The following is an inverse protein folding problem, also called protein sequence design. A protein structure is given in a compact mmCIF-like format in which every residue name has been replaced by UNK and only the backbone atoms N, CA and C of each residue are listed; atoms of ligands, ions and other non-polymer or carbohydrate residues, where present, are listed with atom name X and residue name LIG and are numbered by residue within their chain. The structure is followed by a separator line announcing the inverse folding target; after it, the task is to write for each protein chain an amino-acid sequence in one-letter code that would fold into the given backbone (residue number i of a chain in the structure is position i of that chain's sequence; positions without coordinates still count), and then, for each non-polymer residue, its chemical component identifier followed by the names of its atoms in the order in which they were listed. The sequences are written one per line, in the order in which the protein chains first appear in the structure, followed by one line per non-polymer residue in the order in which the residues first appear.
data_IF_509483320189
#
_entry.id   IF_509483320189
#
_cell.length_a   1.000
_cell.length_b   1.000
_cell.length_c   1.000
_cell.angle_alpha   90.00
_cell.angle_beta   90.00
_cell.angle_gamma   90.00
#
_symmetry.space_group_name_H-M   'P 1'
#
loop_
_entity.id
_entity.type
_entity.pdbx_description
1 polymer ?
#
# COMPACT_ATOMS: atom_id res chain seq x y z
N UNK A 1 18.83 -10.26 10.36
CA UNK A 1 17.58 -10.07 11.18
C UNK A 1 16.75 -11.08 11.59
N UNK A 2 16.25 -11.10 12.78
CA UNK A 2 15.89 -12.39 13.10
C UNK A 2 14.47 -12.47 13.26
N UNK A 3 13.29 -13.13 12.76
CA UNK A 3 12.19 -13.97 12.78
C UNK A 3 11.80 -13.70 14.22
N UNK A 4 10.86 -13.47 14.38
CA UNK A 4 10.16 -13.05 16.11
C UNK A 4 8.74 -14.11 15.78
N UNK A 5 7.98 -13.72 14.98
CA UNK A 5 6.13 -14.66 14.91
C UNK A 5 5.69 -14.13 13.74
N UNK A 6 4.72 -15.10 13.08
CA UNK A 6 3.73 -14.84 12.24
C UNK A 6 2.98 -13.90 12.60
N UNK A 7 2.52 -12.90 11.56
CA UNK A 7 0.98 -12.11 12.00
C UNK A 7 0.32 -12.75 10.88
N UNK A 8 -0.76 -13.33 11.64
CA UNK A 8 -1.68 -14.43 11.03
C UNK A 8 -3.24 -13.86 10.51
N UNK A 9 -2.43 -12.63 9.90
CA UNK A 9 -3.46 -12.52 8.95
C UNK A 9 -3.90 -12.43 7.30
N UNK A 10 -4.83 -12.64 7.40
CA UNK A 10 -4.99 -12.76 5.72
C UNK A 10 -4.49 -14.04 4.94
N UNK A 11 -4.05 -13.71 3.67
CA UNK A 11 -3.71 -14.63 2.71
C UNK A 11 -1.65 -14.35 2.30
N UNK A 12 -1.33 -13.16 3.00
CA UNK A 12 -0.24 -12.35 2.87
C UNK A 12 0.94 -13.10 4.07
N UNK A 13 0.67 -13.39 4.98
CA UNK A 13 0.92 -14.26 6.18
C UNK A 13 2.29 -13.49 6.45
N UNK A 14 2.57 -12.23 6.94
CA UNK A 14 3.42 -11.45 7.52
C UNK A 14 4.13 -12.00 8.56
N UNK A 15 4.99 -10.80 9.44
CA UNK A 15 6.00 -11.85 9.92
C UNK A 15 6.61 -10.21 11.21
N UNK A 16 6.21 -10.66 12.27
CA UNK A 16 7.19 -9.82 13.04
C UNK A 16 9.07 -10.11 13.31
N UNK A 17 9.56 -9.16 12.69
CA UNK A 17 10.90 -9.60 12.86
C UNK A 17 12.00 -8.32 13.35
N UNK A 18 13.51 -8.69 14.03
CA UNK A 18 13.86 -7.69 14.82
C UNK A 18 15.16 -7.43 13.88
N UNK A 19 15.54 -6.18 13.32
CA UNK A 19 16.51 -5.69 12.43
C UNK A 19 17.74 -5.30 13.08
N UNK A 20 19.07 -5.62 12.79
CA UNK A 20 20.47 -5.25 13.23
C UNK A 20 20.29 -3.40 13.69
N UNK A 21 19.46 -2.47 13.40
CA UNK A 21 19.16 -1.69 13.83
C UNK A 21 18.76 -1.74 15.25
N UNK A 22 18.23 -3.07 15.73
CA UNK A 22 17.69 -2.99 17.14
C UNK A 22 16.08 -2.54 17.12
N UNK A 23 15.64 -2.19 16.23
CA UNK A 23 14.15 -1.93 15.85
C UNK A 23 13.66 -3.26 15.30
N UNK A 24 12.07 -2.98 15.77
CA UNK A 24 11.49 -4.29 15.19
C UNK A 24 10.17 -3.85 13.86
N UNK A 25 10.18 -4.30 12.90
CA UNK A 25 9.69 -4.84 11.80
C UNK A 25 8.46 -5.28 11.49
N UNK A 26 7.04 -4.98 10.28
CA UNK A 26 6.28 -5.95 10.35
C UNK A 26 6.58 -6.33 8.72
N UNK A 27 7.37 -7.84 8.46
CA UNK A 27 7.54 -8.01 7.65
C UNK A 27 6.63 -8.11 6.28
N UNK A 28 6.32 -7.53 4.77
CA UNK A 28 5.76 -8.39 3.84
C UNK A 28 7.02 -8.93 2.44
N UNK A 29 6.69 -10.00 2.30
CA UNK A 29 7.69 -11.08 1.50
C UNK A 29 6.97 -11.04 0.35
N UNK A 30 8.50 -11.25 -0.49
CA UNK A 30 8.19 -11.50 -2.39
C UNK A 30 7.74 -13.14 -2.43
N UNK A 31 7.73 -13.85 -1.93
CA UNK A 31 7.52 -14.99 -1.73
C UNK A 31 5.80 -15.20 -1.21
N UNK A 32 5.24 -14.08 -1.13
CA UNK A 32 3.42 -14.22 -0.84
C UNK A 32 3.38 -14.71 -1.91
N UNK A 33 1.79 -15.11 -2.26
CA UNK A 33 0.77 -15.20 -3.46
C UNK A 33 0.52 -14.18 -4.42
N UNK A 34 0.88 -12.88 -4.48
CA UNK A 34 1.16 -11.94 -5.07
C UNK A 34 2.38 -11.37 -5.53
N UNK A 35 3.38 -11.93 -4.87
CA UNK A 35 4.75 -11.93 -4.98
C UNK A 35 5.13 -10.14 -4.87
N UNK A 36 6.14 -9.72 -6.20
CA UNK A 36 7.18 -8.71 -5.94
C UNK A 36 5.68 -7.68 -6.19
N UNK A 37 4.93 -7.93 -7.17
CA UNK A 37 3.34 -6.70 -7.90
C UNK A 37 2.99 -6.14 -6.05
N UNK A 38 2.55 -7.36 -5.21
CA UNK A 38 2.30 -6.32 -3.67
C UNK A 38 3.11 -5.37 -3.36
N UNK A 39 4.55 -6.37 -3.18
CA UNK A 39 5.53 -5.06 -2.85
C UNK A 39 5.76 -3.81 -3.21
N UNK A 40 5.37 -3.55 -4.39
CA UNK A 40 5.41 -2.60 -5.40
C UNK A 40 4.27 -1.66 -4.84
N UNK A 41 3.04 -2.58 -4.49
CA UNK A 41 1.85 -1.80 -4.14
C UNK A 41 1.95 -1.38 -3.04
N UNK A 42 2.69 -1.76 -1.97
CA UNK A 42 2.49 -1.31 -0.47
C UNK A 42 3.72 0.00 -0.84
N UNK A 43 5.07 -0.31 -1.35
CA UNK A 43 5.85 0.75 -1.92
C UNK A 43 5.45 2.07 -2.37
N UNK A 44 5.05 1.62 -3.04
CA UNK A 44 4.57 2.88 -4.23
C UNK A 44 2.96 3.61 -3.48
N UNK A 45 1.97 3.16 -2.56
CA UNK A 45 1.03 3.53 -1.80
C UNK A 45 1.55 4.03 -0.52
N UNK A 46 2.76 3.22 0.44
CA UNK A 46 2.99 4.11 1.28
C UNK A 46 3.96 5.51 1.03
N UNK A 47 5.13 5.53 -0.41
CA UNK A 47 5.42 6.75 -0.75
C UNK A 47 4.70 8.27 -1.18
N UNK A 48 3.35 7.65 -1.58
CA UNK A 48 2.22 8.59 -2.24
C UNK A 48 1.60 9.14 -1.28
N UNK A 49 1.34 8.18 0.28
CA UNK A 49 0.84 8.45 1.33
C UNK A 49 1.78 9.49 2.13
N UNK A 50 3.01 9.37 2.24
CA UNK A 50 3.89 10.12 2.88
C UNK A 50 3.99 11.24 1.94
N UNK A 51 3.95 11.18 0.81
CA UNK A 51 3.83 12.97 0.09
C UNK A 51 2.60 13.67 0.43
N UNK A 52 1.79 13.10 0.67
CA UNK A 52 0.53 13.51 0.90
C UNK A 52 0.45 13.70 2.35
N UNK A 53 1.43 13.78 3.54
CA UNK A 53 1.60 13.84 5.10
C UNK A 53 0.43 13.09 5.68
N UNK A 54 0.33 11.63 5.12
CA UNK A 54 -1.02 10.61 5.76
C UNK A 54 0.61 10.18 6.68
N UNK A 55 -0.16 9.53 7.86
CA UNK A 55 0.27 9.14 8.82
C UNK A 55 1.21 7.68 8.17
N UNK A 56 2.14 7.10 8.08
CA UNK A 56 2.07 5.51 7.83
C UNK A 56 3.64 5.18 8.34
N UNK A 57 3.58 3.99 8.98
CA UNK A 57 4.86 3.54 9.47
C UNK A 57 6.26 3.46 8.54
N UNK A 58 7.58 3.58 9.13
CA UNK A 58 8.72 3.87 8.25
C UNK A 58 9.10 2.14 7.15
N UNK A 59 8.91 3.22 5.97
CA UNK A 59 9.27 1.56 4.96
C UNK A 59 10.56 1.62 5.00
N UNK A 60 11.23 0.63 4.89
CA UNK A 60 12.79 0.12 4.95
C UNK A 60 12.24 -1.26 4.23
N UNK A 61 13.99 -1.02 3.44
CA UNK A 61 14.40 -2.54 2.48
C UNK A 61 14.77 -3.46 3.22
N UNK A 62 14.11 -4.37 3.43
CA UNK A 62 14.62 -5.45 4.16
C UNK A 62 15.15 -6.71 3.25
N UNK A 63 16.53 -7.04 3.74
CA UNK A 63 17.51 -8.23 3.28
C UNK A 63 17.14 -9.59 3.78
N UNK A 64 16.46 -10.46 3.32
CA UNK A 64 16.22 -11.84 4.01
C UNK A 64 17.19 -12.95 3.41
N UNK A 65 18.34 -13.50 4.41
CA UNK A 65 19.08 -14.92 4.10
C UNK A 65 18.16 -16.15 4.00
N UNK A 66 19.05 -16.85 3.30
CA UNK A 66 18.60 -18.42 3.48
C UNK A 66 18.32 -18.91 4.56
N UNK A 67 18.92 -18.28 5.65
CA UNK A 67 19.08 -18.76 6.93
C UNK A 67 17.82 -18.38 7.69
N UNK A 68 16.87 -17.58 7.11
CA UNK A 68 15.78 -16.50 7.75
C UNK A 68 14.40 -17.59 8.26
N UNK A 69 14.26 -17.73 9.07
CA UNK A 69 13.02 -18.09 9.37
C UNK A 69 13.60 -20.37 9.46
N UNK A 70 14.83 -20.26 9.44
CA UNK A 70 15.05 -21.75 9.72
C UNK A 70 14.25 -22.99 10.57
N UNK A 71 13.73 -22.30 11.46
CA UNK A 71 13.13 -22.76 13.13
C UNK A 71 11.82 -22.55 12.90
N UNK A 72 11.09 -22.27 12.19
CA UNK A 72 9.76 -22.56 12.04
C UNK A 72 9.21 -23.33 11.93
N UNK A 73 8.57 -23.99 12.30
CA UNK A 73 7.68 -25.30 12.42
C UNK A 73 6.32 -25.80 11.46
N UNK A 74 6.29 -24.26 10.75
CA UNK A 74 4.79 -24.67 9.72
C UNK A 74 5.21 -24.80 8.58
N UNK A 75 5.09 -25.57 7.71
CA UNK A 75 5.43 -26.00 6.33
C UNK A 75 5.02 -25.07 5.31
N UNK A 76 4.22 -24.53 5.44
CA UNK A 76 3.78 -23.71 4.61
C UNK A 76 4.49 -21.87 4.61
N UNK A 77 4.42 -21.97 6.09
CA UNK A 77 5.70 -20.60 6.45
C UNK A 77 7.22 -20.71 6.14
N UNK A 78 6.99 -22.13 6.26
CA UNK A 78 8.92 -22.30 5.61
C UNK A 78 9.40 -21.83 4.66
N UNK A 79 7.62 -22.72 3.64
CA UNK A 79 8.32 -22.45 2.04
C UNK A 79 7.84 -20.98 1.62
N UNK A 80 7.12 -20.16 2.05
CA UNK A 80 7.24 -18.60 2.30
C UNK A 80 8.94 -17.83 2.29
N UNK A 81 9.04 -18.92 3.19
CA UNK A 81 10.24 -17.84 4.05
C UNK A 81 11.53 -18.10 3.08
N UNK A 82 11.49 -19.54 2.45
CA UNK A 82 12.75 -19.65 1.44
C UNK A 82 12.50 -19.15 0.22
N UNK A 83 11.03 -19.24 -0.53
CA UNK A 83 10.86 -18.18 -1.65
C UNK A 83 11.16 -16.86 -1.18
N UNK A 84 11.31 -16.12 -0.45
CA UNK A 84 11.38 -14.57 0.17
C UNK A 84 13.05 -14.52 0.39
N UNK A 85 13.97 -15.35 0.26
CA UNK A 85 15.44 -14.62 -0.09
C UNK A 85 15.65 -13.51 -0.91
N UNK A 86 16.30 -12.66 -0.54
CA UNK A 86 16.51 -11.34 -1.03
C UNK A 86 15.95 -10.19 -0.48
N UNK A 87 15.50 -9.56 -1.22
CA UNK A 87 15.09 -7.79 -0.95
C UNK A 87 13.69 -8.14 -0.84
N UNK A 88 12.74 -8.10 0.56
CA UNK A 88 11.71 -7.89 0.71
C UNK A 88 11.96 -6.66 1.65
N UNK A 89 9.92 -6.32 1.82
CA UNK A 89 9.94 -4.40 2.42
C UNK A 89 9.67 -4.80 4.08
N UNK A 90 9.82 -3.51 4.82
CA UNK A 90 9.62 -4.01 6.31
C UNK A 90 8.79 -2.49 6.48
N UNK A 91 7.89 -2.64 7.32
CA UNK A 91 7.60 -1.22 7.93
C UNK A 91 7.60 -1.24 9.51
N UNK A 92 8.22 -0.25 9.85
CA UNK A 92 8.14 -0.37 11.58
C UNK A 92 7.34 -0.75 11.88
N UNK A 93 7.69 -1.34 13.24
CA UNK A 93 6.48 -1.57 14.11
C UNK A 93 6.03 -1.06 15.08
N UNK A 94 5.09 -0.14 14.81
CA UNK A 94 4.30 0.81 16.03
C UNK A 94 3.81 -0.40 17.37
N UNK A 95 4.93 -0.24 17.77
CA UNK A 95 4.15 -0.57 19.17
C UNK A 95 3.43 -0.18 20.32
N UNK A 96 1.95 -0.84 20.94
CA UNK A 96 1.30 -0.04 21.45
C UNK A 96 0.16 0.53 20.68
N UNK A 97 0.72 0.01 19.17
CA UNK A 97 -0.70 0.37 18.32
C UNK A 97 -2.12 -0.24 18.91
N UNK A 98 -3.26 -0.11 18.48
CA UNK A 98 -4.03 -0.91 18.45
C UNK A 98 -4.83 -0.73 17.43
N UNK A 99 -5.83 -1.60 16.29
CA UNK A 99 -6.66 -1.55 15.20
C UNK A 99 -7.67 -0.40 15.11
N UNK A 100 -8.02 0.06 14.20
CA UNK A 100 -8.98 1.39 14.62
C UNK A 100 -10.38 0.68 14.26
N UNK A 101 -11.22 1.68 15.44
CA UNK A 101 -12.53 0.78 15.64
C UNK A 101 -13.31 2.07 14.63
N UNK A 102 -14.38 1.46 13.82
CA UNK A 102 -14.79 2.81 13.04
C UNK A 102 -16.30 3.78 13.95
N UNK A 103 -16.17 3.50 15.20
CA UNK A 103 -16.93 4.30 15.96
C UNK A 103 -16.61 5.18 16.35
N UNK A 104 -14.95 5.47 16.31
CA UNK A 104 -14.23 7.18 16.57
C UNK A 104 -14.32 7.85 15.67
N UNK A 105 -14.76 8.56 15.88
CA UNK A 105 -14.12 10.01 15.15
C UNK A 105 -13.07 10.63 14.56
N UNK A 106 -13.01 10.39 13.70
CA UNK A 106 -11.00 11.53 13.07
C UNK A 106 -11.69 12.34 12.61
N UNK A 107 -11.31 13.45 12.16
CA UNK A 107 -10.93 14.53 11.29
C UNK A 107 -11.59 14.41 10.32
N UNK A 108 -12.62 15.45 9.91
CA UNK A 108 -12.81 15.35 8.20
C UNK A 108 -12.26 14.74 7.38
N UNK A 109 -10.81 15.80 7.17
CA UNK A 109 -10.70 16.28 6.10
C UNK A 109 -9.47 15.01 6.56
N UNK A 110 -8.56 14.80 6.98
CA UNK A 110 -7.99 13.75 7.58
C UNK A 110 -8.64 12.18 6.79
N UNK A 111 -10.06 11.71 7.17
CA UNK A 111 -10.37 10.81 6.28
C UNK A 111 -10.51 11.23 4.82
N UNK A 112 -10.98 12.44 4.22
CA UNK A 112 -11.31 12.69 3.21
C UNK A 112 -9.81 12.48 2.30
N UNK A 113 -8.92 13.07 3.00
CA UNK A 113 -7.77 12.32 2.51
C UNK A 113 -7.62 11.34 2.12
N UNK A 114 -7.28 10.25 3.11
CA UNK A 114 -7.28 8.80 3.25
C UNK A 114 -8.55 8.18 2.14
N UNK A 115 -9.51 8.82 2.16
CA UNK A 115 -10.37 7.95 0.95
C UNK A 115 -10.30 8.24 -0.33
N UNK A 116 -9.45 9.80 -0.77
CA UNK A 116 -9.46 10.29 -2.19
C UNK A 116 -7.72 9.89 -2.21
N UNK A 117 -7.04 8.82 -1.28
CA UNK A 117 -5.62 8.35 -1.58
C UNK A 117 -6.35 7.10 -2.06
N UNK A 118 -6.77 6.13 -1.29
CA UNK A 118 -6.99 4.91 -1.45
C UNK A 118 -7.75 4.52 -2.73
N UNK A 119 -8.73 6.06 -3.75
CA UNK A 119 -9.24 6.19 -4.62
C UNK A 119 -8.14 6.22 -6.24
N UNK A 120 -7.04 7.29 -5.61
CA UNK A 120 -6.32 7.20 -6.02
C UNK A 120 -5.43 6.33 -6.68
N UNK A 121 -4.89 5.64 -5.51
CA UNK A 121 -4.27 4.12 -5.79
C UNK A 121 -5.10 2.62 -5.84
N UNK A 122 -6.48 2.99 -5.53
CA UNK A 122 -7.39 1.62 -6.51
C UNK A 122 -7.11 0.69 -4.97
N UNK A 123 -7.36 1.12 -3.86
CA UNK A 123 -7.02 0.31 -2.78
C UNK A 123 -8.37 -0.67 -2.41
N UNK A 124 -8.54 -1.63 -3.03
CA UNK A 124 -9.71 -2.54 -2.09
C UNK A 124 -9.72 -2.54 -1.01
N UNK A 125 -8.65 -2.89 -0.03
CA UNK A 125 -8.87 -3.63 1.12
C UNK A 125 -9.03 -2.52 2.64
N UNK A 126 -9.69 -1.62 2.12
CA UNK A 126 -9.66 -0.69 3.36
C UNK A 126 -10.91 -0.30 3.99
N UNK A 127 -11.84 -1.69 3.91
CA UNK A 127 -13.30 -1.83 4.22
C UNK A 127 -13.64 -2.07 6.05
N UNK A 128 -14.29 -2.19 6.33
CA UNK A 128 -15.04 -2.25 7.61
C UNK A 128 -14.96 -3.29 8.20
N UNK A 129 -14.62 -4.39 7.05
CA UNK A 129 -14.09 -5.68 7.84
C UNK A 129 -12.50 -5.65 7.97
N UNK A 130 -11.81 -4.87 7.18
CA UNK A 130 -10.43 -4.93 7.59
C UNK A 130 -10.05 -3.66 6.88
N UNK A 131 -9.76 -2.92 8.44
CA UNK A 131 -9.86 -1.58 8.19
C UNK A 131 -8.20 -0.96 7.51
N UNK A 132 -7.46 -2.09 8.01
CA UNK A 132 -5.96 -1.76 7.44
C UNK A 132 -5.54 -0.41 8.22
N UNK A 133 -6.50 -0.16 9.33
CA UNK A 133 -5.83 1.58 10.00
C UNK A 133 -5.44 1.47 11.97
N UNK A 134 -4.64 1.36 12.09
CA UNK A 134 -3.95 1.70 13.58
C UNK A 134 -4.32 3.04 14.17
N UNK A 135 -4.79 3.00 15.29
CA UNK A 135 -4.67 4.04 16.52
C UNK A 135 -3.60 3.90 16.99
N UNK A 136 -2.56 4.79 17.20
CA UNK A 136 -1.01 5.04 17.81
C UNK A 136 -0.77 6.55 18.43
N UNK A 137 -0.40 6.23 19.85
CA UNK A 137 -0.75 8.06 20.20
C UNK A 137 -1.47 8.71 20.02
N UNK A 138 -2.82 8.25 20.11
CA UNK A 138 -4.11 9.42 19.94
C UNK A 138 -4.06 9.33 18.20
N UNK A 139 -3.34 8.96 17.36
CA UNK A 139 -3.36 9.29 15.83
C UNK A 139 -3.60 8.05 14.97
N UNK A 140 -4.51 8.56 14.12
CA UNK A 140 -4.73 7.63 12.88
C UNK A 140 -3.34 7.00 12.20
N UNK A 141 -3.26 6.02 11.71
CA UNK A 141 -2.13 5.37 11.15
C UNK A 141 -2.21 3.91 10.37
N UNK A 142 -2.09 4.78 8.46
CA UNK A 142 -2.69 3.67 7.08
C UNK A 142 -1.36 3.02 7.52
N UNK A 143 -2.15 1.85 7.12
CA UNK A 143 -0.72 0.32 7.38
C UNK A 143 -1.65 -0.47 5.73
N UNK A 144 -1.08 -1.34 5.40
CA UNK A 144 -1.56 -2.49 4.52
C UNK A 144 -2.36 -1.55 3.04
N UNK A 145 -1.02 -0.96 2.24
CA UNK A 145 -1.44 -0.95 0.85
C UNK A 145 -1.70 -1.88 -0.41
N UNK A 146 -1.08 -3.01 0.03
CA UNK A 146 -0.40 -4.34 -0.89
C UNK A 146 -1.91 -4.51 -1.79
N UNK A 147 -2.64 -4.30 -1.02
CA UNK A 147 -3.87 -4.50 -2.22
C UNK A 147 -4.58 -3.44 -3.00
N UNK A 148 -4.02 -2.72 -3.44
CA UNK A 148 -3.50 -1.27 -4.42
C UNK A 148 -3.19 -1.89 -6.04
N UNK A 149 -3.27 -0.75 -6.80
CA UNK A 149 -2.99 -0.97 -7.83
C UNK A 149 -3.27 -2.22 -9.01
N UNK A 150 -4.70 -3.01 -8.73
CA UNK A 150 -4.73 -4.06 -9.37
C UNK A 150 -4.76 -4.11 -10.53
N UNK A 151 -4.66 -3.03 -11.46
CA UNK A 151 -3.90 -2.97 -12.87
C UNK A 151 -3.00 -3.95 -13.44
N UNK A 152 -2.28 -4.20 -12.62
CA UNK A 152 -0.73 -4.55 -12.85
C UNK A 152 -0.92 -6.09 -12.22
N UNK A 153 -2.23 -6.53 -11.77
CA UNK A 153 -3.21 -8.26 -12.64
C UNK A 153 -3.50 -8.41 -13.68
N UNK A 154 -3.43 -7.43 -14.45
CA UNK A 154 -4.73 -7.40 -15.50
C UNK A 154 -3.78 -7.07 -16.85
N UNK A 155 -4.29 -8.29 -17.65
CA UNK A 155 -3.56 -7.57 -19.09
C UNK A 155 -4.40 -6.17 -20.00
N UNK A 156 -5.04 -5.42 -18.73
CA UNK A 156 -5.93 -4.08 -19.35
C UNK A 156 -4.81 -3.10 -19.67
N UNK A 157 -5.63 -2.16 -20.65
CA UNK A 157 -4.81 -1.28 -20.97
C UNK A 157 -4.47 -0.21 -20.13
N UNK A 158 -3.31 0.23 -19.50
CA UNK A 158 -3.42 1.09 -18.04
C UNK A 158 -4.03 2.51 -18.41
N UNK A 159 -3.92 2.98 -19.14
CA UNK A 159 -4.58 4.11 -19.93
C UNK A 159 -6.13 4.00 -19.17
N UNK A 160 -6.57 3.09 -19.90
CA UNK A 160 -8.40 2.70 -19.45
C UNK A 160 -8.41 2.33 -18.04
N UNK A 161 -7.73 1.62 -16.87
CA UNK A 161 -7.11 1.28 -16.27
C UNK A 161 -7.18 2.67 -15.02
N UNK A 162 -6.55 3.59 -15.37
CA UNK A 162 -6.13 5.16 -14.94
C UNK A 162 -7.96 5.93 -15.07
N UNK A 163 -8.51 6.12 -15.75
CA UNK A 163 -9.62 6.42 -15.82
C UNK A 163 -11.03 6.26 -15.14
N UNK A 164 -11.11 4.82 -14.50
CA UNK A 164 -12.00 4.25 -13.44
C UNK A 164 -12.13 4.85 -12.52
N UNK A 165 -13.29 4.76 -12.19
CA UNK A 165 -14.59 5.65 -10.93
C UNK A 165 -14.20 5.04 -10.12
N UNK A 166 -13.31 3.89 -9.69
CA UNK A 166 -13.11 3.54 -8.48
C UNK A 166 -14.72 2.74 -7.69
N UNK A 167 -15.23 2.01 -7.71
CA UNK A 167 -16.67 1.49 -7.15
C UNK A 167 -16.28 0.87 -6.19
N UNK A 168 -15.36 0.54 -5.66
CA UNK A 168 -15.07 -0.07 -4.43
C UNK A 168 -14.77 0.45 -3.08
N UNK A 169 -14.92 1.90 -3.66
CA UNK A 169 -15.09 3.35 -2.66
C UNK A 169 -15.89 3.11 -1.54
N UNK A 170 -17.10 2.94 -2.16
CA UNK A 170 -18.26 2.81 -1.62
C UNK A 170 -18.39 1.52 0.12
N UNK A 171 -17.08 0.72 -0.32
CA UNK A 171 -16.96 -0.39 0.82
C UNK A 171 -16.25 0.31 1.73
N UNK A 172 -15.74 1.70 1.71
CA UNK A 172 -14.44 1.91 2.60
C UNK A 172 -15.12 2.60 3.82
N UNK A 173 -14.14 2.39 4.93
CA UNK A 173 -14.64 2.37 6.21
C UNK A 173 -14.30 3.92 7.19
N UNK A 174 -13.86 4.65 5.96
CA UNK A 174 -13.68 6.49 6.67
C UNK A 174 -14.69 6.44 5.83
N UNK A 175 -15.93 6.14 4.84
CA UNK A 175 -16.28 7.28 3.64
C UNK A 175 -17.28 8.16 4.30
N UNK A 176 -18.39 7.58 5.56
CA UNK A 176 -18.63 8.16 6.32
C UNK A 176 -18.66 9.43 7.11
N UNK A 177 -17.36 9.54 7.01
CA UNK A 177 -16.70 10.82 7.75
C UNK A 177 -15.61 11.04 6.58
N UNK A 178 -16.02 11.19 5.62
CA UNK A 178 -15.27 11.88 4.11
C UNK A 178 -15.90 13.07 3.90
N UNK A 179 -15.94 14.51 4.93
CA UNK A 179 -17.41 15.32 4.37
C UNK A 179 -16.57 16.42 3.48
N UNK A 180 -15.27 16.31 3.54
CA UNK A 180 -14.19 17.43 2.66
C UNK A 180 -13.58 17.07 1.37
N UNK A 181 -14.00 16.13 0.75
CA UNK A 181 -13.47 15.18 -0.81
C UNK A 181 -12.87 16.16 -1.31
N UNK A 182 -13.44 17.61 -1.75
CA UNK A 182 -13.28 18.63 -2.89
C UNK A 182 -11.73 18.99 -2.10
N UNK A 183 -11.50 19.08 -0.55
CA UNK A 183 -10.68 20.05 -0.49
C UNK A 183 -9.56 18.80 -0.30
N UNK A 184 -9.75 17.29 -0.32
CA UNK A 184 -8.43 16.81 -0.28
C UNK A 184 -8.00 16.40 -1.86
N UNK A 185 -8.70 16.28 -2.91
CA UNK A 185 -8.50 16.45 -4.45
C UNK A 185 -7.18 18.14 -4.28
N UNK A 186 -7.91 18.90 -3.84
CA UNK A 186 -7.25 20.39 -4.14
C UNK A 186 -6.21 20.34 -3.89
N UNK A 187 -5.81 19.57 -2.12
CA UNK A 187 -4.50 19.96 -1.74
C UNK A 187 -3.84 18.55 -2.21
N UNK A 188 -4.28 17.20 -3.18
CA UNK A 188 -3.38 16.22 -3.74
C UNK A 188 -2.91 17.15 -5.18
N UNK A 189 -3.89 17.72 -5.64
CA UNK A 189 -3.13 18.20 -6.83
C UNK A 189 -1.85 19.55 -6.74
N UNK A 190 -1.68 20.28 -5.35
CA UNK A 190 -1.12 20.75 -4.96
C UNK A 190 0.77 20.13 -4.57
N UNK A 191 0.64 18.65 -4.04
CA UNK A 191 1.40 18.55 -3.52
C UNK A 191 2.35 17.34 -4.66
N UNK A 192 0.84 16.48 -5.66
CA UNK A 192 1.53 15.21 -6.15
C UNK A 192 1.92 16.40 -7.60
N UNK A 193 2.58 15.57 -8.55
CA UNK A 193 3.00 15.97 -9.72
C UNK A 193 4.06 14.95 -10.51
N UNK A 194 4.28 15.46 -11.95
CA UNK A 194 5.20 14.44 -12.48
C UNK A 194 7.09 14.35 -11.88
N UNK A 195 7.30 15.71 -11.18
CA UNK A 195 8.51 15.21 -10.27
C UNK A 195 8.17 14.00 -9.14
N UNK A 196 7.34 14.26 -8.02
CA UNK A 196 6.95 13.43 -7.40
C UNK A 196 6.38 12.44 -7.93
N UNK A 197 6.09 12.41 -8.92
CA UNK A 197 5.70 10.56 -9.38
C UNK A 197 6.87 9.62 -9.81
N UNK A 198 8.04 10.72 -10.25
CA UNK A 198 9.16 9.73 -10.89
C UNK A 198 10.08 9.85 -10.05
N UNK A 199 9.80 10.70 -8.79
CA UNK A 199 11.01 10.45 -7.53
C UNK A 199 10.32 8.93 -7.11
N UNK A 200 8.51 8.70 -6.66
CA UNK A 200 8.02 7.73 -6.29
C UNK A 200 8.68 6.56 -6.49
N UNK A 201 8.60 6.59 -8.61
CA UNK A 201 8.76 5.41 -9.01
C UNK A 201 9.89 4.76 -9.15
N UNK A 202 10.95 5.70 -9.32
CA UNK A 202 12.42 5.12 -9.19
C UNK A 202 13.08 4.74 -8.26
N UNK A 203 12.15 4.55 -6.78
CA UNK A 203 12.44 3.80 -5.52
C UNK A 203 12.05 2.30 -5.94
N UNK A 204 11.55 1.81 -6.85
CA UNK A 204 11.27 1.12 -6.74
C UNK A 204 12.49 -0.30 -7.25
N UNK A 205 12.80 -1.33 -6.35
CA UNK A 205 13.99 -2.00 -6.60
C UNK A 205 13.83 -2.85 -7.66
N UNK A 206 15.45 -2.76 -8.77
CA UNK A 206 15.14 -3.35 -10.36
C UNK A 206 14.73 -4.63 -10.24
N UNK A 207 15.19 -5.35 -8.84
CA UNK A 207 14.84 -6.56 -8.81
C UNK A 207 13.32 -7.23 -8.55
N UNK A 208 12.85 -6.32 -8.61
CA UNK A 208 11.26 -6.36 -8.06
C UNK A 208 10.26 -6.26 -9.60
N UNK A 209 11.24 -5.72 -10.50
CA UNK A 209 10.20 -5.67 -12.02
C UNK A 209 10.85 -6.69 -12.74
N UNK A 210 11.05 -7.48 -12.78
CA UNK A 210 11.38 -9.31 -13.34
C UNK A 210 10.94 -10.01 -13.67
N UNK A 211 9.17 -9.59 -13.77
CA UNK A 211 7.92 -10.15 -14.12
C UNK A 211 7.79 -11.25 -15.50
N UNK A 212 7.84 -12.72 -15.13
CA UNK A 212 7.78 -14.34 -15.88
C UNK A 212 6.66 -13.80 -17.51
N UNK A 213 5.48 -12.80 -16.50
CA UNK A 213 4.19 -12.77 -17.38
C UNK A 213 4.35 -11.78 -18.19
N UNK A 214 5.38 -10.30 -18.10
CA UNK A 214 5.63 -9.98 -19.28
C UNK A 214 6.69 -9.29 -20.22
N UNK A 215 6.42 -8.79 -21.56
CA UNK A 215 7.35 -8.45 -22.13
C UNK A 215 8.18 -7.00 -22.02
N UNK A 216 7.64 -6.36 -21.21
CA UNK A 216 8.14 -5.03 -20.52
C UNK A 216 9.41 -5.37 -19.76
N UNK A 217 10.36 -4.22 -20.24
CA UNK A 217 11.62 -4.07 -19.51
C UNK A 217 11.40 -3.29 -18.14
N UNK A 218 12.02 -3.45 -16.70
CA UNK A 218 12.61 -2.91 -16.07
C UNK A 218 11.72 -0.74 -16.09
N UNK A 219 12.64 -0.58 -17.34
CA UNK A 219 12.05 0.68 -17.06
C UNK A 219 10.75 1.06 -17.43
N UNK A 220 10.50 0.32 -18.76
CA UNK A 220 8.92 0.25 -19.86
C UNK A 220 8.21 -0.05 -18.14
N UNK A 221 8.23 -0.55 -17.50
CA UNK A 221 7.18 -1.18 -15.96
C UNK A 221 7.40 0.49 -15.23
N UNK A 222 8.35 1.10 -14.92
CA UNK A 222 8.25 2.45 -14.07
C UNK A 222 7.33 3.00 -15.06
N UNK A 223 7.68 3.24 -16.12
CA UNK A 223 6.88 4.38 -17.07
C UNK A 223 5.53 3.82 -17.25
N UNK A 224 5.17 2.75 -16.87
CA UNK A 224 3.60 2.47 -17.44
C UNK A 224 3.15 2.65 -15.38
N UNK A 225 3.62 2.79 -14.67
CA UNK A 225 3.25 3.12 -13.25
C UNK A 225 3.21 4.78 -13.07
N UNK A 226 4.32 5.03 -13.37
CA UNK A 226 4.12 6.79 -13.71
C UNK A 226 3.26 7.22 -14.50
N UNK A 227 2.93 6.43 -15.72
CA UNK A 227 1.98 7.40 -16.42
C UNK A 227 0.52 6.73 -15.68
N UNK A 228 0.21 6.01 -15.27
CA UNK A 228 -1.19 5.53 -14.50
C UNK A 228 -1.24 6.62 -13.49
N UNK A 229 0.22 7.15 -12.19
CA UNK A 229 -0.26 8.01 -11.10
C UNK A 229 -0.77 9.22 -12.27
N UNK A 230 0.19 9.94 -13.32
CA UNK A 230 0.05 11.13 -13.90
C UNK A 230 -1.58 11.10 -14.49
N UNK A 231 -1.62 10.22 -15.60
CA UNK A 231 -3.51 10.14 -15.79
C UNK A 231 -4.02 9.95 -14.53
N UNK A 232 -3.89 9.19 -13.79
CA UNK A 232 -5.31 9.26 -12.68
C UNK A 232 -5.10 10.28 -11.45
N UNK A 233 -4.20 11.33 -11.40
CA UNK A 233 -4.51 12.69 -11.39
C UNK A 233 -4.89 13.72 -11.89
N UNK A 234 -4.55 13.86 -13.37
CA UNK A 234 -5.14 14.31 -14.45
C UNK A 234 -6.51 14.34 -14.41
N UNK A 235 -7.00 12.88 -14.06
CA UNK A 235 -8.89 12.65 -14.05
C UNK A 235 -9.43 12.16 -12.89
N UNK A 236 -8.80 13.05 -11.76
CA UNK A 236 -9.16 12.93 -10.47
C UNK A 236 -10.66 12.80 -10.22
N UNK A 237 -11.73 13.73 -10.77
CA UNK A 237 -12.70 14.43 -11.13
C UNK A 237 -13.63 12.89 -11.20
N UNK A 238 -12.98 11.46 -11.85
CA UNK A 238 -13.70 10.52 -12.00
C UNK A 238 -13.90 9.79 -10.71
N UNK A 239 -13.20 9.32 -10.31
CA UNK A 239 -13.20 8.67 -8.74
C UNK A 239 -13.60 9.62 -7.41
N UNK A 240 -13.31 10.92 -7.84
CA UNK A 240 -13.61 11.71 -7.12
C UNK A 240 -15.41 11.95 -7.05
N UNK A 241 -15.87 12.15 -7.79
CA UNK A 241 -17.30 11.67 -7.83
C UNK A 241 -17.91 10.61 -7.70
N UNK A 242 -17.21 9.23 -8.06
CA UNK A 242 -17.81 8.19 -7.55
C UNK A 242 -17.78 7.98 -6.00
N UNK A 243 -16.86 8.83 -5.39
CA UNK A 243 -16.77 8.97 -3.31
C UNK A 243 -18.04 9.51 -3.31
N UNK A 244 -18.29 10.99 -4.05
CA UNK A 244 -18.87 11.71 -3.71
C UNK A 244 -20.49 10.98 -3.33
N UNK A 245 -20.77 10.65 -4.63
CA UNK A 245 -22.00 10.12 -4.82
C UNK A 245 -22.21 8.28 -3.48
N UNK A 246 -21.63 7.53 -3.66
CA UNK A 246 -21.28 6.52 -2.48
C UNK A 246 -21.83 6.99 -0.93
N UNK A 247 -21.29 8.63 -0.95
CA UNK A 247 -21.15 8.92 0.57
C UNK A 247 -22.53 9.99 0.70
N UNK A 248 -23.46 9.49 -0.01
CA UNK A 248 -24.88 10.11 0.10
C UNK A 248 -25.69 8.85 0.60
#
# INVERSE_FOLDING_TARGET
MRYILPLREGGSLPALAEADDDFKYVLKFRGAGHGVKMLISELLGGKIAEALGLPIPELVFAFLDVDFGRTEADEEIQDLLKFSEGLNLGLHYLSGSIAYDPSVRIDSLLASKIVWFDAFITNIDRTFKNTNLLMWHKELWIIDNGASFYFHHSRQNFDAAAKTPFKYVKDHVLLPQASNLDEADQFAHQVLNDKVFRDIVDVIPQDWLHWDDVEESPDEIREIYFNFLKTRLENSVIFLNEAKNAGR
#
